data_IF_121114768653
#
_entry.id   IF_121114768653
#
_cell.length_a   1.000
_cell.length_b   1.000
_cell.length_c   1.000
_cell.angle_alpha   90.00
_cell.angle_beta   90.00
_cell.angle_gamma   90.00
#
_symmetry.space_group_name_H-M   'P 1'
#
loop_
_entity.id
_entity.type
_entity.pdbx_description
1 polymer ?
#
# COMPACT_ATOMS: atom_id res chain seq x y z
N UNK A 1 -36.53 32.65 -33.05
CA UNK A 1 -35.14 33.04 -32.02
C UNK A 1 -34.54 31.92 -31.58
N UNK A 2 -33.92 31.52 -32.24
CA UNK A 2 -32.49 30.57 -32.16
C UNK A 2 -31.43 30.64 -30.93
N UNK A 3 -32.13 30.11 -30.09
CA UNK A 3 -31.56 29.74 -28.50
C UNK A 3 -30.38 28.65 -28.91
N UNK A 4 -29.58 29.55 -30.00
CA UNK A 4 -28.39 28.16 -29.87
C UNK A 4 -27.48 28.95 -27.98
N UNK A 5 -27.93 28.10 -27.97
CA UNK A 5 -26.81 27.08 -25.89
C UNK A 5 -25.78 27.38 -26.83
N UNK A 6 -24.48 28.19 -26.34
CA UNK A 6 -23.19 28.57 -26.73
C UNK A 6 -22.34 27.40 -26.23
N UNK A 7 -22.48 25.93 -26.86
CA UNK A 7 -21.60 25.07 -26.14
C UNK A 7 -19.87 25.66 -25.62
N UNK A 8 -20.00 25.57 -24.19
CA UNK A 8 -18.68 26.18 -23.34
C UNK A 8 -18.05 25.21 -23.74
N UNK A 9 -16.77 25.07 -24.70
CA UNK A 9 -15.73 24.32 -24.96
C UNK A 9 -14.50 24.41 -23.79
N UNK A 10 -13.84 22.86 -23.25
CA UNK A 10 -13.23 23.06 -22.53
C UNK A 10 -11.69 22.30 -23.31
N UNK A 11 -10.73 23.02 -23.03
CA UNK A 11 -9.60 22.46 -23.35
C UNK A 11 -8.33 21.81 -21.96
N UNK A 12 -7.88 20.49 -22.67
CA UNK A 12 -7.16 19.91 -21.96
C UNK A 12 -5.89 21.17 -20.96
N UNK A 13 -5.20 21.74 -21.91
CA UNK A 13 -4.20 22.79 -21.31
C UNK A 13 -4.78 23.88 -20.40
N UNK A 14 -5.86 24.47 -20.57
CA UNK A 14 -6.56 25.39 -19.98
C UNK A 14 -7.00 24.68 -18.25
N UNK A 15 -7.85 23.33 -18.48
CA UNK A 15 -8.26 23.16 -17.43
C UNK A 15 -7.00 22.88 -16.13
N UNK A 16 -6.09 21.91 -16.79
CA UNK A 16 -5.20 21.35 -16.06
C UNK A 16 -4.46 22.57 -15.34
N UNK A 17 -4.20 23.72 -16.20
CA UNK A 17 -3.63 25.40 -15.27
C UNK A 17 -4.09 25.53 -14.30
N UNK A 18 -6.05 25.81 -14.67
CA UNK A 18 -6.40 26.02 -13.64
C UNK A 18 -6.97 25.09 -12.66
N UNK A 19 -7.07 23.92 -12.70
CA UNK A 19 -6.54 23.04 -11.67
C UNK A 19 -5.56 22.68 -10.79
N UNK A 20 -4.03 23.04 -11.30
CA UNK A 20 -2.72 23.14 -10.61
C UNK A 20 -3.06 24.70 -9.88
N UNK A 21 -3.25 25.73 -10.14
CA UNK A 21 -3.37 27.45 -9.05
C UNK A 21 -4.65 26.44 -7.83
N UNK A 22 -5.95 25.58 -8.46
CA UNK A 22 -6.80 25.33 -7.48
C UNK A 22 -6.02 24.32 -6.10
N UNK A 23 -5.12 23.17 -6.49
CA UNK A 23 -4.85 22.74 -5.66
C UNK A 23 -3.46 22.83 -4.95
N UNK A 24 -2.60 23.82 -5.42
CA UNK A 24 -1.76 24.70 -5.09
C UNK A 24 -1.04 24.61 -3.87
N UNK A 25 -2.25 24.78 -3.06
CA UNK A 25 -2.20 25.19 -1.30
C UNK A 25 -2.41 23.23 -0.86
N UNK A 26 -3.13 22.36 -1.24
CA UNK A 26 -3.00 21.15 -0.36
C UNK A 26 -1.64 20.23 -1.14
N UNK A 27 -1.24 20.48 -2.00
CA UNK A 27 0.05 19.16 -3.05
C UNK A 27 1.43 20.05 -3.31
N UNK A 28 2.32 19.36 -3.16
CA UNK A 28 3.91 19.96 -4.07
C UNK A 28 4.03 19.82 -5.36
N UNK A 29 2.88 18.81 -5.79
CA UNK A 29 3.02 18.68 -7.19
C UNK A 29 1.51 18.97 -7.69
N UNK A 30 0.86 20.05 -7.83
CA UNK A 30 -0.31 20.54 -8.43
C UNK A 30 -0.72 20.55 -9.24
N UNK A 31 0.27 20.90 -10.61
CA UNK A 31 0.10 20.26 -11.97
C UNK A 31 0.06 18.59 -12.56
N UNK A 32 0.80 17.86 -11.84
CA UNK A 32 1.13 16.49 -11.84
C UNK A 32 -0.17 15.67 -11.75
N UNK A 33 -0.78 16.18 -10.25
CA UNK A 33 -2.09 15.69 -9.84
C UNK A 33 -3.48 15.82 -11.00
N UNK A 34 -3.38 17.14 -11.59
CA UNK A 34 -4.48 17.31 -12.29
C UNK A 34 -4.08 16.99 -13.61
N UNK A 35 -3.23 16.88 -14.27
CA UNK A 35 -2.71 15.92 -14.99
C UNK A 35 -3.30 14.81 -15.02
N UNK A 36 -3.05 13.82 -13.83
CA UNK A 36 -3.42 11.98 -13.59
C UNK A 36 -5.05 12.00 -13.38
N UNK A 37 -5.39 13.27 -12.98
CA UNK A 37 -6.54 12.74 -12.89
C UNK A 37 -7.70 13.04 -13.89
N UNK A 38 -7.21 13.80 -14.50
CA UNK A 38 -7.72 14.50 -16.16
C UNK A 38 -7.63 12.84 -17.40
N UNK A 39 -6.59 12.36 -16.77
CA UNK A 39 -5.97 11.49 -17.75
C UNK A 39 -6.53 10.55 -17.56
N UNK A 40 -7.14 9.94 -16.12
CA UNK A 40 -7.92 8.86 -15.66
C UNK A 40 -9.33 8.73 -16.25
N UNK A 41 -9.99 10.15 -16.56
CA UNK A 41 -11.39 10.32 -16.63
C UNK A 41 -11.50 10.43 -18.19
N UNK A 42 -10.04 10.56 -19.45
CA UNK A 42 -10.22 10.07 -20.55
C UNK A 42 -10.16 9.39 -20.92
N UNK A 43 -9.04 8.48 -19.78
CA UNK A 43 -8.25 6.90 -20.45
C UNK A 43 -7.58 7.29 -21.75
N UNK A 44 -6.74 8.39 -21.65
CA UNK A 44 -5.70 8.33 -21.94
C UNK A 44 -4.34 8.57 -21.17
N UNK A 45 -2.88 8.37 -21.97
CA UNK A 45 -2.17 8.60 -21.53
C UNK A 45 -1.63 10.32 -21.03
N UNK A 46 -1.32 10.54 -19.71
CA UNK A 46 -0.78 11.95 -19.27
C UNK A 46 0.44 12.52 -20.04
N UNK A 47 1.00 11.95 -20.92
CA UNK A 47 1.80 12.59 -21.97
C UNK A 47 0.99 13.18 -23.55
N UNK A 48 0.07 12.91 -23.81
CA UNK A 48 -1.28 13.19 -24.78
C UNK A 48 -1.53 14.93 -24.49
N UNK A 49 -1.31 15.25 -23.54
CA UNK A 49 -1.59 16.62 -22.99
C UNK A 49 -0.18 17.53 -23.57
N UNK A 50 1.01 16.86 -23.21
CA UNK A 50 2.12 17.37 -24.21
C UNK A 50 2.23 17.50 -26.01
N UNK A 51 1.40 16.62 -26.19
CA UNK A 51 1.47 16.46 -27.96
C UNK A 51 0.13 17.23 -28.38
N UNK A 52 -0.87 17.35 -27.88
CA UNK A 52 -1.90 17.83 -28.19
C UNK A 52 -2.95 18.84 -27.00
N UNK A 53 -3.46 19.41 -27.94
CA UNK A 53 -4.61 20.08 -26.49
C UNK A 53 -5.54 19.39 -26.89
N UNK A 54 -6.23 18.70 -25.74
CA UNK A 54 -7.74 18.04 -26.29
C UNK A 54 -8.79 18.72 -25.70
N UNK A 55 -9.84 18.25 -27.20
CA UNK A 55 -11.14 19.45 -26.80
C UNK A 55 -11.93 18.34 -25.25
N UNK A 56 -12.34 19.09 -24.39
CA UNK A 56 -12.95 18.05 -23.61
C UNK A 56 -14.86 18.16 -23.28
N UNK A 57 -15.39 17.34 -23.55
CA UNK A 57 -16.83 17.21 -22.84
C UNK A 57 -17.33 17.70 -22.04
N UNK A 58 -18.63 18.24 -21.76
CA UNK A 58 -19.04 18.54 -20.44
C UNK A 58 -19.42 17.76 -19.59
N UNK A 59 -19.57 16.59 -19.38
CA UNK A 59 -19.58 15.25 -18.86
C UNK A 59 -18.36 15.13 -18.17
N UNK A 60 -17.62 14.96 -18.57
CA UNK A 60 -15.83 15.04 -18.60
C UNK A 60 -15.36 15.79 -17.59
N UNK A 61 -15.89 17.08 -18.23
CA UNK A 61 -15.27 18.49 -17.36
C UNK A 61 -15.93 18.17 -15.91
N UNK A 62 -17.33 17.97 -15.76
CA UNK A 62 -18.08 17.99 -14.74
C UNK A 62 -17.40 17.08 -13.68
N UNK A 63 -17.12 15.57 -14.28
CA UNK A 63 -16.07 14.75 -13.56
C UNK A 63 -15.27 15.08 -12.50
N UNK A 64 -14.04 16.33 -13.92
CA UNK A 64 -13.01 15.96 -13.38
C UNK A 64 -13.42 17.49 -12.39
N UNK A 65 -14.10 18.52 -12.49
CA UNK A 65 -14.08 19.39 -11.32
C UNK A 65 -14.75 18.76 -9.83
N UNK A 66 -15.49 17.74 -10.33
CA UNK A 66 -15.78 16.71 -8.78
C UNK A 66 -14.74 16.23 -8.17
N UNK A 67 -14.08 15.22 -9.13
CA UNK A 67 -12.38 14.78 -8.18
C UNK A 67 -11.41 16.04 -7.77
N UNK A 68 -11.58 17.40 -8.38
CA UNK A 68 -10.77 18.19 -7.94
C UNK A 68 -11.05 18.73 -6.63
N UNK A 69 -12.52 18.44 -6.30
CA UNK A 69 -12.88 19.38 -5.04
C UNK A 69 -12.51 18.13 -4.12
N UNK A 70 -13.00 16.95 -4.03
CA UNK A 70 -12.54 15.87 -3.66
C UNK A 70 -11.17 16.32 -2.76
N UNK A 71 -10.33 15.94 -3.82
CA UNK A 71 -8.89 16.63 -3.71
C UNK A 71 -8.81 17.50 -2.79
N UNK A 72 -9.31 18.92 -3.06
CA UNK A 72 -9.10 19.69 -1.93
C UNK A 72 -9.50 19.40 -0.72
N UNK A 73 -10.31 19.09 -0.50
CA UNK A 73 -10.77 18.56 1.17
C UNK A 73 -9.49 17.82 1.29
N UNK A 74 -8.59 17.25 0.78
CA UNK A 74 -7.79 16.19 1.31
C UNK A 74 -7.33 14.90 1.07
N UNK A 75 -8.58 13.74 0.17
CA UNK A 75 -8.68 13.11 -0.22
C UNK A 75 -7.53 12.81 -0.99
N UNK A 76 -7.02 11.33 -0.51
CA UNK A 76 -5.56 11.02 -1.59
C UNK A 76 -6.16 10.58 -3.01
N UNK A 77 -5.03 11.15 -4.25
CA UNK A 77 -5.11 10.94 -5.14
C UNK A 77 -5.24 9.25 -5.54
N UNK A 78 -4.13 8.13 -4.68
CA UNK A 78 -4.60 6.80 -4.84
C UNK A 78 -6.04 6.81 -5.21
N UNK A 79 -7.04 7.08 -4.36
CA UNK A 79 -8.42 6.34 -4.31
C UNK A 79 -9.12 7.03 -5.21
N UNK A 80 -8.97 8.54 -5.14
CA UNK A 80 -9.83 9.35 -6.88
C UNK A 80 -9.43 8.95 -7.69
N UNK A 81 -8.59 8.20 -8.13
CA UNK A 81 -8.20 7.41 -9.44
C UNK A 81 -8.23 5.63 -9.40
N UNK A 82 -8.75 5.31 -7.66
CA UNK A 82 -8.87 4.39 -7.42
C UNK A 82 -7.60 3.00 -7.81
N UNK A 83 -6.15 3.77 -7.95
CA UNK A 83 -5.19 2.98 -8.23
C UNK A 83 -3.89 3.74 -7.60
N UNK A 84 -3.33 2.19 -7.22
CA UNK A 84 -1.91 3.14 -6.95
C UNK A 84 -0.48 2.23 -7.99
N UNK A 85 0.44 2.74 -7.86
CA UNK A 85 1.52 1.91 -8.39
C UNK A 85 2.44 1.09 -7.10
N UNK A 86 2.99 0.01 -7.20
CA UNK A 86 3.56 -0.81 -6.67
C UNK A 86 4.32 -1.62 -6.99
N UNK A 87 6.17 -1.59 -6.58
CA UNK A 87 6.53 -2.65 -7.72
C UNK A 87 6.23 -3.12 -9.09
N UNK A 88 6.12 -2.06 -9.92
CA UNK A 88 5.74 -2.06 -11.19
C UNK A 88 4.63 -2.41 -11.52
N UNK A 89 3.61 -2.37 -10.41
CA UNK A 89 2.20 -3.28 -10.70
C UNK A 89 1.18 -2.18 -10.21
N UNK A 90 0.17 -1.82 -11.33
CA UNK A 90 -0.91 -0.95 -11.06
C UNK A 90 -2.24 -1.64 -9.99
N UNK A 91 -2.18 -1.91 -8.90
CA UNK A 91 -3.29 -2.46 -7.88
C UNK A 91 -4.21 -1.35 -7.51
N UNK A 92 -5.17 -2.03 -7.53
CA UNK A 92 -6.77 -1.46 -7.41
C UNK A 92 -6.56 -0.98 -5.39
N UNK A 93 -6.94 0.29 -5.53
CA UNK A 93 -6.73 0.58 -3.87
C UNK A 93 -8.23 1.75 -3.14
N UNK A 94 -8.94 1.41 -2.68
CA UNK A 94 -9.41 2.35 -2.20
C UNK A 94 -9.57 2.49 -0.26
N UNK A 95 -11.04 3.00 0.42
CA UNK A 95 -10.79 3.45 1.60
C UNK A 95 -10.85 2.16 2.46
N UNK A 96 -11.09 1.25 1.99
CA UNK A 96 -10.99 -0.13 2.46
C UNK A 96 -9.46 -0.77 3.21
N UNK A 97 -8.39 -0.21 2.39
CA UNK A 97 -7.32 -0.67 2.37
C UNK A 97 -6.20 0.30 2.25
N UNK A 98 -4.64 0.23 3.08
CA UNK A 98 -3.90 0.92 2.87
C UNK A 98 -3.43 1.37 1.56
N UNK A 99 -3.38 2.65 1.15
CA UNK A 99 -2.39 2.90 -0.23
C UNK A 99 -0.97 2.25 0.23
N UNK A 100 -0.61 1.48 -0.62
CA UNK A 100 0.83 0.84 -0.33
C UNK A 100 1.59 2.02 -0.42
N UNK A 101 2.96 1.81 0.48
CA UNK A 101 3.76 2.94 0.61
C UNK A 101 5.16 2.48 -0.49
N UNK A 102 6.01 3.12 -0.64
CA UNK A 102 7.53 2.86 -1.56
C UNK A 102 8.14 2.12 -1.06
N UNK A 103 8.17 2.70 0.88
CA UNK A 103 9.33 2.14 1.29
C UNK A 103 8.94 0.72 1.97
N UNK A 104 7.89 0.00 1.70
CA UNK A 104 7.28 -1.03 1.82
C UNK A 104 7.75 -2.36 0.97
N UNK A 105 8.24 -1.87 -0.51
CA UNK A 105 8.89 -2.69 -1.79
C UNK A 105 10.49 -2.97 -0.79
N UNK A 106 10.96 -2.68 0.10
CA UNK A 106 11.94 -2.78 0.87
C UNK A 106 11.69 -4.38 1.18
N UNK A 107 10.56 -4.55 2.12
CA UNK A 107 10.30 -5.77 2.41
C UNK A 107 10.07 -7.01 1.21
N UNK A 108 9.57 -6.49 0.16
CA UNK A 108 9.47 -6.99 -0.79
C UNK A 108 10.89 -7.67 -1.24
N UNK A 109 11.88 -6.76 -1.53
CA UNK A 109 13.10 -7.34 -1.75
C UNK A 109 13.88 -8.40 -1.26
N UNK A 110 13.92 -8.00 0.65
CA UNK A 110 14.61 -9.10 1.69
C UNK A 110 13.93 -9.64 1.37
N UNK A 111 12.78 -10.12 1.37
CA UNK A 111 11.80 -11.51 1.04
C UNK A 111 12.01 -11.93 -0.10
N UNK A 112 11.97 -11.12 -0.71
CA UNK A 112 12.75 -12.02 -2.30
C UNK A 112 14.54 -12.60 -2.18
N UNK A 113 15.48 -11.71 -1.59
CA UNK A 113 16.63 -12.42 -1.17
C UNK A 113 16.47 -13.36 -0.41
N UNK A 114 15.49 -14.06 0.10
CA UNK A 114 15.63 -15.12 1.28
C UNK A 114 14.47 -16.14 0.62
N UNK A 115 13.53 -16.05 -0.41
CA UNK A 115 13.24 -17.22 -1.27
C UNK A 115 14.34 -18.05 -2.13
N UNK A 116 14.72 -16.86 -2.94
CA UNK A 116 15.73 -17.41 -3.87
C UNK A 116 16.89 -18.63 -3.09
N UNK A 117 16.83 -18.39 -2.13
CA UNK A 117 17.91 -19.69 -1.35
C UNK A 117 17.08 -20.58 -0.90
N UNK A 118 15.40 -20.72 -0.90
CA UNK A 118 15.05 -22.20 -0.14
C UNK A 118 13.90 -22.72 -1.44
N UNK A 119 14.45 -23.55 -1.95
CA UNK A 119 13.57 -24.42 -2.39
C UNK A 119 12.61 -24.86 -1.52
N UNK A 120 11.44 -24.62 -2.58
CA UNK A 120 10.01 -25.19 -1.78
C UNK A 120 9.43 -24.34 -0.69
N UNK A 121 9.70 -22.90 -0.45
CA UNK A 121 9.24 -22.30 1.01
C UNK A 121 7.45 -21.87 0.27
N UNK A 122 6.96 -22.12 1.53
CA UNK A 122 5.41 -21.26 2.12
C UNK A 122 5.73 -20.01 2.58
N UNK A 123 5.20 -19.24 2.25
CA UNK A 123 5.16 -17.60 2.67
C UNK A 123 3.42 -17.29 3.55
N UNK A 124 4.04 -16.72 4.63
CA UNK A 124 2.55 -15.64 4.96
C UNK A 124 2.76 -14.54 4.78
N UNK A 125 2.03 -13.71 4.81
CA UNK A 125 1.63 -12.48 5.02
C UNK A 125 0.81 -12.34 5.58
N UNK A 126 1.12 -11.15 7.10
CA UNK A 126 -0.16 -10.74 7.82
C UNK A 126 -0.22 -9.59 7.24
N UNK A 127 -1.79 -9.41 7.48
CA UNK A 127 -2.22 -7.79 7.53
C UNK A 127 -2.09 -7.00 5.81
N UNK A 128 -2.25 -8.05 4.56
CA UNK A 128 -2.09 -8.01 3.50
C UNK A 128 -2.86 -7.08 2.59
N UNK A 129 -3.68 -5.81 3.05
CA UNK A 129 -4.50 -4.88 2.81
C UNK A 129 -5.08 -5.01 1.16
N UNK A 130 -4.39 -4.70 0.30
CA UNK A 130 -4.47 -4.30 -1.07
C UNK A 130 -3.78 -6.05 -1.79
N UNK A 131 -3.16 -6.55 -0.97
CA UNK A 131 -1.78 -7.68 -1.60
C UNK A 131 -0.94 -7.08 -2.35
N UNK A 132 -0.26 -5.78 -1.95
CA UNK A 132 0.76 -5.76 -2.72
C UNK A 132 1.90 -6.35 -2.36
N UNK A 133 1.92 -6.58 -1.08
CA UNK A 133 3.68 -7.07 -1.20
C UNK A 133 3.01 -8.62 -1.37
N UNK A 134 2.46 -9.76 -1.26
CA UNK A 134 2.28 -11.16 -1.42
C UNK A 134 1.68 -10.78 -3.20
N UNK A 135 1.46 -10.47 -3.89
CA UNK A 135 1.11 -9.92 -5.06
C UNK A 135 2.54 -10.10 -6.14
N UNK A 136 3.04 -8.84 -5.80
CA UNK A 136 4.69 -8.43 -6.21
C UNK A 136 5.22 -9.93 -5.74
N UNK A 137 5.85 -10.82 -4.39
CA UNK A 137 6.24 -11.71 -4.39
C UNK A 137 5.95 -12.99 -5.06
N UNK A 138 4.28 -13.01 -5.44
CA UNK A 138 4.00 -14.67 -5.85
C UNK A 138 4.35 -14.07 -7.29
N UNK A 139 4.07 -13.12 -7.70
CA UNK A 139 4.84 -13.01 -9.22
C UNK A 139 5.94 -13.03 -9.70
N UNK A 140 7.06 -12.55 -8.79
CA UNK A 140 8.58 -12.99 -9.06
C UNK A 140 8.51 -14.58 -9.24
N UNK A 141 7.56 -15.30 -8.26
CA UNK A 141 7.84 -16.68 -7.82
C UNK A 141 6.45 -17.77 -7.99
N UNK A 142 6.23 -17.79 -9.10
CA UNK A 142 5.17 -18.61 -9.52
C UNK A 142 5.17 -20.02 -8.80
N UNK A 143 6.41 -20.60 -8.70
CA UNK A 143 6.05 -22.03 -8.11
C UNK A 143 5.96 -21.56 -6.83
N UNK A 144 6.34 -20.58 -5.58
CA UNK A 144 5.61 -20.80 -4.54
C UNK A 144 4.88 -20.67 -3.57
N UNK A 145 3.98 -21.19 -2.89
CA UNK A 145 3.12 -21.12 -2.28
C UNK A 145 2.73 -19.52 -1.32
N UNK A 146 2.11 -18.88 -1.39
CA UNK A 146 1.59 -17.68 -0.33
C UNK A 146 0.10 -17.82 0.22
N UNK A 147 0.38 -17.98 1.38
CA UNK A 147 -0.80 -17.53 2.22
C UNK A 147 -0.70 -15.85 2.97
N UNK A 148 -1.94 -15.39 2.12
CA UNK A 148 -2.31 -13.54 2.63
C UNK A 148 -3.16 -13.92 3.71
N UNK A 149 -3.54 -13.12 4.75
CA UNK A 149 -4.01 -12.92 5.69
C UNK A 149 -4.52 -11.30 5.98
N UNK A 150 -5.78 -10.99 6.38
CA UNK A 150 -6.03 -10.28 6.30
C UNK A 150 -7.45 -9.89 7.84
N UNK A 151 -7.87 -9.12 8.48
CA UNK A 151 -8.92 -8.94 9.42
C UNK A 151 -10.05 -8.36 8.88
N UNK A 152 -9.96 -7.52 7.79
CA UNK A 152 -10.98 -6.71 6.66
C UNK A 152 -11.13 -8.33 6.04
N UNK A 153 -12.23 -8.39 5.41
CA UNK A 153 -13.05 -9.15 4.68
C UNK A 153 -13.31 -8.10 3.18
N UNK A 154 -13.15 -6.74 3.41
CA UNK A 154 -13.50 -6.03 2.06
C UNK A 154 -12.02 -5.67 1.50
N UNK A 155 -10.77 -5.65 2.23
CA UNK A 155 -9.36 -5.98 2.12
C UNK A 155 -9.15 -7.19 1.46
N UNK A 156 -9.67 -8.39 1.73
CA UNK A 156 -9.42 -9.37 0.86
C UNK A 156 -9.96 -9.57 -0.31
N UNK A 157 -11.11 -9.10 -0.65
CA UNK A 157 -11.77 -9.26 -1.50
C UNK A 157 -10.87 -8.26 -2.62
N UNK A 158 -10.48 -6.73 -2.13
CA UNK A 158 -9.06 -5.94 -3.01
C UNK A 158 -8.04 -6.73 -3.21
N UNK A 159 -7.99 -7.01 -2.66
CA UNK A 159 -6.87 -8.22 -2.55
C UNK A 159 -6.44 -9.20 -3.87
N UNK A 160 -8.00 -10.16 -3.62
CA UNK A 160 -8.19 -10.95 -4.57
C UNK A 160 -8.35 -10.71 -6.05
N UNK A 161 -8.85 -9.63 -5.99
CA UNK A 161 -9.18 -8.59 -7.18
C UNK A 161 -7.78 -8.35 -8.10
N UNK A 162 -7.03 -7.99 -7.58
CA UNK A 162 -5.57 -7.43 -7.83
C UNK A 162 -5.09 -8.61 -8.37
N UNK A 163 -5.19 -9.45 -7.01
CA UNK A 163 -4.32 -11.20 -8.10
C UNK A 163 -4.47 -11.30 -9.25
N UNK A 164 -6.30 -11.45 -9.51
CA UNK A 164 -6.81 -11.64 -10.85
C UNK A 164 -6.21 -10.71 -11.52
N UNK A 165 -6.01 -9.35 -11.81
CA UNK A 165 -5.83 -8.41 -12.88
C UNK A 165 -4.57 -8.98 -13.15
N UNK A 166 -3.64 -9.17 -12.31
CA UNK A 166 -1.92 -9.58 -12.30
C UNK A 166 -1.83 -10.87 -13.12
N UNK A 167 -2.37 -11.63 -12.67
CA UNK A 167 -2.78 -12.83 -13.23
C UNK A 167 -2.10 -13.87 -12.35
N UNK A 168 -1.98 -13.59 -10.98
CA UNK A 168 -1.23 -14.24 -9.85
C UNK A 168 -2.37 -15.06 -9.25
N UNK A 169 -2.25 -16.58 -9.37
CA UNK A 169 -2.91 -17.84 -8.60
C UNK A 169 -2.42 -18.51 -7.64
N UNK A 170 -1.26 -18.53 -7.30
CA UNK A 170 -0.50 -18.79 -6.71
C UNK A 170 -0.30 -18.30 -4.78
N UNK A 171 -1.73 -17.53 -4.64
CA UNK A 171 -2.11 -16.95 -3.26
C UNK A 171 -3.08 -17.45 -2.75
N UNK A 172 -3.11 -18.03 -1.40
CA UNK A 172 -3.94 -18.23 -0.67
C UNK A 172 -4.92 -16.81 0.26
N UNK A 173 -5.51 -16.47 0.36
CA UNK A 173 -6.21 -15.33 0.78
C UNK A 173 -7.19 -15.76 1.92
N UNK A 174 -7.15 -15.37 2.77
CA UNK A 174 -8.33 -15.89 4.18
C UNK A 174 -8.47 -14.13 4.99
N UNK A 175 -9.92 -14.29 5.49
CA UNK A 175 -10.08 -13.21 6.34
C UNK A 175 -9.44 -14.07 8.03
N UNK A 176 -8.79 -13.40 8.48
CA UNK A 176 -8.22 -13.66 9.88
C UNK A 176 -7.63 -12.50 10.99
N UNK A 177 -7.79 -12.82 12.26
CA UNK A 177 -7.72 -12.29 12.91
C UNK A 177 -6.29 -12.66 13.32
N UNK A 178 -4.96 -12.06 12.45
CA UNK A 178 -3.93 -12.53 12.77
C UNK A 178 -3.49 -14.05 12.66
N UNK A 179 -3.05 -14.67 13.45
CA UNK A 179 -2.83 -16.34 13.47
C UNK A 179 -4.24 -17.36 13.71
N UNK A 180 -5.34 -16.28 13.87
CA UNK A 180 -6.55 -17.58 14.27
C UNK A 180 -6.83 -18.81 13.44
N UNK A 181 -7.12 -18.05 11.80
CA UNK A 181 -6.86 -18.86 11.09
C UNK A 181 -6.09 -19.60 10.40
N UNK A 182 -4.84 -19.76 10.84
CA UNK A 182 -3.43 -20.40 10.41
C UNK A 182 -2.95 -21.66 11.01
N UNK A 183 -3.70 -22.97 10.21
CA UNK A 183 -2.80 -24.15 10.72
C UNK A 183 -1.89 -24.93 10.40
N UNK A 184 -0.98 -24.05 9.89
CA UNK A 184 0.20 -24.76 9.06
C UNK A 184 1.63 -23.86 8.95
N UNK A 185 2.94 -24.58 9.30
CA UNK A 185 3.75 -24.15 9.59
C UNK A 185 4.60 -23.10 7.98
N UNK A 186 5.73 -22.26 8.32
CA UNK A 186 5.51 -21.84 7.19
C UNK A 186 7.14 -20.89 7.17
N UNK A 187 7.85 -20.84 6.10
CA UNK A 187 9.11 -20.82 5.99
C UNK A 187 9.95 -19.22 6.06
N UNK A 188 9.02 -18.46 6.05
CA UNK A 188 8.62 -17.32 5.95
C UNK A 188 7.53 -16.43 6.10
N UNK A 189 7.56 -15.57 7.12
CA UNK A 189 6.34 -14.84 7.98
C UNK A 189 6.95 -13.27 7.70
N UNK A 190 5.57 -12.39 6.75
CA UNK A 190 6.09 -11.02 6.54
C UNK A 190 5.29 -10.63 6.76
N UNK A 191 4.96 -8.96 7.31
CA UNK A 191 4.04 -8.10 7.58
C UNK A 191 4.40 -6.95 7.55
N UNK A 192 3.62 -6.09 6.73
CA UNK A 192 3.82 -4.84 7.22
C UNK A 192 2.48 -3.82 8.24
N UNK A 193 2.67 -4.47 9.26
CA UNK A 193 1.53 -4.59 10.57
C UNK A 193 0.89 -2.96 10.93
N UNK A 194 0.14 -2.43 11.02
CA UNK A 194 -0.02 -1.18 12.11
C UNK A 194 0.96 -0.59 13.58
N UNK A 195 1.43 0.36 12.83
CA UNK A 195 2.91 0.72 13.56
C UNK A 195 2.37 1.83 13.99
N UNK A 196 1.51 3.05 13.71
CA UNK A 196 1.21 4.49 13.65
C UNK A 196 0.88 4.72 15.26
N UNK A 197 1.61 5.43 16.39
CA UNK A 197 1.28 6.17 17.76
C UNK A 197 0.50 7.39 17.05
N UNK A 198 -1.36 6.96 17.58
CA UNK A 198 -2.03 8.21 17.04
C UNK A 198 -1.56 9.50 17.73
N UNK A 199 -1.29 9.25 18.95
CA UNK A 199 -0.95 9.83 20.21
C UNK A 199 0.19 11.22 19.89
N UNK A 200 1.10 10.45 19.21
CA UNK A 200 1.83 11.11 18.33
C UNK A 200 1.74 12.06 17.51
N UNK A 201 0.87 11.97 16.33
CA UNK A 201 0.70 12.62 15.11
C UNK A 201 0.39 14.19 15.65
N UNK A 202 1.12 15.09 14.84
CA UNK A 202 0.45 16.32 14.44
C UNK A 202 -1.23 16.52 13.91
N UNK A 203 -2.02 17.35 14.02
CA UNK A 203 -3.27 17.61 13.50
C UNK A 203 -3.12 17.52 11.99
N UNK A 204 -1.89 17.90 11.02
CA UNK A 204 -1.54 17.94 9.94
C UNK A 204 -1.28 16.41 9.19
N UNK A 205 -0.78 15.76 10.31
CA UNK A 205 -0.62 14.53 9.93
C UNK A 205 -1.77 13.30 9.54
N UNK A 206 -2.24 13.61 10.99
CA UNK A 206 -3.68 12.94 11.18
C UNK A 206 -4.60 13.24 9.98
N UNK A 207 -4.60 14.85 8.95
CA UNK A 207 -5.77 14.77 7.94
C UNK A 207 -5.05 14.51 6.68
N UNK A 208 -3.91 13.79 6.97
CA UNK A 208 -3.09 13.40 5.18
C UNK A 208 -3.44 11.74 5.78
N UNK A 209 -3.78 11.38 6.79
CA UNK A 209 -4.38 10.10 6.80
C UNK A 209 -5.78 9.72 7.23
N UNK A 210 -6.47 10.81 7.57
CA UNK A 210 -8.09 10.63 7.62
C UNK A 210 -8.98 9.94 6.45
N UNK A 211 -8.48 9.64 5.60
CA UNK A 211 -9.10 8.64 4.76
C UNK A 211 -8.87 7.44 4.52
N UNK A 212 -7.55 7.13 4.95
CA UNK A 212 -7.11 5.80 4.98
C UNK A 212 -7.84 4.96 6.36
N UNK A 213 -7.87 3.69 6.31
CA UNK A 213 -8.80 2.54 7.58
C UNK A 213 -7.96 2.50 8.78
N UNK A 214 -8.40 2.93 9.66
CA UNK A 214 -7.66 3.12 11.06
C UNK A 214 -7.13 2.01 11.91
N UNK A 215 -7.64 1.03 11.65
CA UNK A 215 -6.90 -0.57 11.63
C UNK A 215 -5.82 -0.95 10.94
N UNK A 216 -5.44 -0.31 10.26
CA UNK A 216 -4.45 -0.18 8.98
C UNK A 216 -3.21 0.50 9.17
N UNK A 217 -3.48 1.50 10.22
CA UNK A 217 -2.63 2.65 10.36
C UNK A 217 -2.42 2.71 12.07
N UNK A 218 -3.21 2.51 12.86
CA UNK A 218 -2.96 2.74 14.57
C UNK A 218 -2.53 1.24 14.86
N UNK A 219 -1.49 1.45 16.13
CA UNK A 219 -0.98 0.22 16.68
C UNK A 219 -1.85 1.06 18.82
N UNK A 220 -1.70 0.35 19.65
CA UNK A 220 -1.51 1.03 20.41
C UNK A 220 -0.31 0.64 20.92
N UNK A 221 0.33 1.28 22.29
CA UNK A 221 1.46 1.12 23.23
C UNK A 221 2.36 1.68 22.37
N UNK A 222 2.40 2.61 21.62
CA UNK A 222 3.11 3.94 20.90
C UNK A 222 3.44 2.82 19.77
N UNK A 223 2.19 2.68 19.13
CA UNK A 223 2.74 2.06 17.71
C UNK A 223 2.61 0.35 18.11
N UNK A 224 3.27 -0.39 19.29
CA UNK A 224 4.09 -1.18 19.24
C UNK A 224 3.42 -2.55 19.43
N UNK A 225 2.14 -2.21 19.79
CA UNK A 225 1.45 -3.55 20.04
C UNK A 225 0.61 -4.39 18.96
N UNK A 226 1.08 -4.67 17.96
CA UNK A 226 0.83 -5.38 16.50
C UNK A 226 1.93 -5.79 16.28
N UNK A 227 3.56 -4.89 16.38
CA UNK A 227 4.27 -5.63 16.16
C UNK A 227 4.76 -6.74 17.46
N UNK A 228 4.77 -6.50 18.37
CA UNK A 228 4.92 -6.98 19.98
C UNK A 228 4.02 -8.63 19.85
N UNK A 229 2.53 -8.59 19.11
CA UNK A 229 1.84 -9.37 18.68
C UNK A 229 2.30 -11.00 18.01
N UNK A 230 3.06 -10.26 16.53
CA UNK A 230 3.13 -10.76 15.69
C UNK A 230 4.75 -11.62 16.24
N UNK A 231 5.67 -11.12 16.96
CA UNK A 231 6.75 -11.29 16.86
C UNK A 231 6.76 -12.52 17.91
N UNK A 232 5.76 -12.28 18.74
CA UNK A 232 5.42 -13.66 19.83
C UNK A 232 5.08 -14.59 19.96
N UNK A 233 4.01 -14.51 18.84
CA UNK A 233 3.20 -15.70 18.45
C UNK A 233 3.54 -16.25 16.96
N UNK A 234 4.82 -15.97 16.19
CA UNK A 234 5.18 -16.18 15.00
C UNK A 234 5.89 -17.76 14.97
N UNK A 235 6.74 -17.03 16.22
CA UNK A 235 7.33 -18.49 16.27
C UNK A 235 6.65 -20.22 16.55
N UNK A 236 5.13 -20.06 16.95
CA UNK A 236 4.67 -21.35 16.59
C UNK A 236 4.23 -21.83 15.18
N UNK A 237 4.34 -20.64 14.29
CA UNK A 237 3.99 -21.26 12.83
C UNK A 237 5.45 -20.94 11.50
N UNK A 238 6.16 -20.26 12.58
CA UNK A 238 7.37 -20.79 11.65
C UNK A 238 8.06 -21.86 12.03
N UNK A 239 8.59 -22.52 10.53
CA UNK A 239 9.24 -24.02 10.59
C UNK A 239 11.07 -23.88 11.49
N UNK A 240 11.65 -24.52 11.45
CA UNK A 240 12.98 -24.52 11.75
C UNK A 240 13.87 -23.77 10.66
N UNK A 241 14.69 -23.33 11.97
CA UNK A 241 15.23 -21.69 10.40
C UNK A 241 14.14 -20.80 9.52
N UNK A 242 13.22 -20.35 10.04
CA UNK A 242 12.42 -19.84 9.23
C UNK A 242 12.17 -18.46 9.85
N UNK A 243 11.91 -17.62 8.91
CA UNK A 243 12.30 -16.20 9.26
C UNK A 243 11.09 -15.32 9.50
N UNK A 244 10.98 -14.02 10.48
CA UNK A 244 10.15 -13.42 10.61
C UNK A 244 10.70 -11.77 9.90
N UNK A 245 10.19 -11.44 8.61
CA UNK A 245 10.02 -9.83 7.84
C UNK A 245 9.33 -8.93 8.60
N UNK A 246 9.51 -7.98 9.11
CA UNK A 246 8.41 -6.79 10.13
C UNK A 246 8.88 -5.54 9.58
N UNK A 247 8.21 -4.89 8.77
CA UNK A 247 8.37 -3.19 8.39
C UNK A 247 7.83 -2.85 9.91
N UNK A 248 8.41 -1.82 9.70
CA UNK A 248 8.27 -0.89 11.34
C UNK A 248 8.54 0.68 10.96
N UNK A 249 7.84 1.93 12.23
CA UNK A 249 8.22 2.92 11.41
C UNK A 249 9.89 3.18 12.45
N UNK A 250 10.50 4.05 11.66
CA UNK A 250 11.95 4.04 11.75
C UNK A 250 12.87 4.20 13.19
N UNK A 251 11.91 4.93 14.45
CA UNK A 251 12.35 5.02 15.47
C UNK A 251 11.55 3.78 16.58
N UNK A 252 11.19 2.40 15.81
CA UNK A 252 11.10 1.13 16.27
C UNK A 252 11.68 0.10 16.53
N UNK A 253 13.15 0.53 15.86
CA UNK A 253 14.36 -0.38 15.25
C UNK A 253 14.66 -1.01 16.78
N UNK A 254 15.05 -0.36 17.89
CA UNK A 254 15.80 -1.48 19.13
C UNK A 254 14.46 -1.75 19.76
N UNK A 255 13.00 -1.41 19.56
CA UNK A 255 12.16 -2.39 20.03
C UNK A 255 11.89 -3.58 19.62
N UNK A 256 11.79 -3.27 18.22
CA UNK A 256 11.65 -4.29 17.25
C UNK A 256 12.94 -5.79 17.68
N UNK A 257 14.07 -5.07 17.97
CA UNK A 257 15.61 -6.10 18.15
C UNK A 257 15.20 -6.57 19.07
N UNK A 258 15.01 -5.77 20.30
CA UNK A 258 15.25 -6.42 21.63
C UNK A 258 13.19 -7.59 21.75
N UNK A 259 13.05 -6.77 21.34
CA UNK A 259 11.63 -7.64 20.95
C UNK A 259 11.99 -9.49 20.64
N UNK A 260 12.79 -9.17 19.54
CA UNK A 260 12.91 -10.54 18.65
C UNK A 260 13.90 -11.53 19.59
N UNK A 261 14.76 -11.00 20.03
CA UNK A 261 15.78 -11.77 20.97
C UNK A 261 15.08 -12.16 21.83
N UNK A 262 14.71 -11.00 22.84
CA UNK A 262 13.27 -11.62 24.16
C UNK A 262 12.56 -13.18 23.98
N UNK A 263 12.02 -13.00 21.90
CA UNK A 263 11.79 -14.43 21.90
C UNK A 263 12.15 -15.55 21.43
N UNK A 264 13.87 -15.27 21.41
CA UNK A 264 14.29 -16.43 21.17
C UNK A 264 14.58 -16.31 19.60
N UNK A 265 14.65 -15.39 18.75
CA UNK A 265 15.17 -14.96 17.58
C UNK A 265 16.50 -15.29 17.51
N UNK A 266 17.15 -15.29 15.99
CA UNK A 266 18.51 -15.07 15.73
C UNK A 266 19.06 -14.76 14.95
N UNK A 267 20.24 -14.30 14.31
CA UNK A 267 20.40 -13.47 13.62
C UNK A 267 19.66 -12.33 13.19
N UNK A 268 19.64 -11.34 14.34
CA UNK A 268 18.59 -10.74 14.32
C UNK A 268 19.30 -9.09 12.84
N UNK A 269 18.44 -8.87 12.12
CA UNK A 269 19.29 -7.75 11.53
C UNK A 269 18.27 -6.83 10.44
N UNK A 270 18.56 -5.27 10.86
CA UNK A 270 17.48 -4.03 10.40
C UNK A 270 18.09 -3.98 9.17
N UNK A 271 17.36 -3.49 8.41
CA UNK A 271 17.81 -2.87 7.23
C UNK A 271 17.31 -1.46 6.81
N UNK A 272 17.81 -0.28 6.18
CA UNK A 272 16.89 0.84 6.08
C UNK A 272 16.51 1.55 4.44
N UNK A 273 15.64 1.82 4.39
CA UNK A 273 15.04 2.23 3.12
C UNK A 273 15.94 3.13 2.93
N UNK A 274 15.54 3.76 1.42
CA UNK A 274 15.89 4.55 0.58
C UNK A 274 16.66 5.81 0.65
N UNK A 275 16.09 5.92 2.43
CA UNK A 275 16.58 7.48 2.72
C UNK A 275 17.06 7.35 3.84
N UNK A 276 17.86 6.59 4.22
CA UNK A 276 18.69 5.52 5.03
C UNK A 276 17.97 5.93 6.63
N UNK A 277 16.76 5.30 6.35
CA UNK A 277 15.97 5.30 7.71
C UNK A 277 15.30 3.35 7.94
N UNK A 278 15.91 3.16 9.29
CA UNK A 278 15.62 1.61 9.48
C UNK A 278 13.54 1.53 9.39
N UNK A 279 13.65 0.28 8.74
CA UNK A 279 12.39 -0.18 8.42
C UNK A 279 11.81 -1.43 8.18
N UNK A 280 13.01 -2.25 7.94
CA UNK A 280 12.75 -3.69 7.73
C UNK A 280 13.45 -4.45 8.65
N UNK A 281 13.13 -4.91 9.92
CA UNK A 281 13.68 -5.71 10.63
C UNK A 281 13.17 -7.31 10.81
N UNK A 282 14.56 -8.20 10.49
CA UNK A 282 14.51 -9.71 10.57
C UNK A 282 14.71 -10.55 11.45
N UNK A 283 13.66 -11.55 11.69
CA UNK A 283 14.52 -12.12 12.82
C UNK A 283 14.51 -13.92 12.31
N UNK A 284 15.28 -14.59 13.02
CA UNK A 284 14.87 -16.13 12.30
C UNK A 284 14.92 -16.97 13.79
N UNK A 285 14.19 -18.06 13.29
CA UNK A 285 13.68 -18.95 14.52
C UNK A 285 14.85 -20.11 14.07
N UNK A 286 15.43 -20.60 15.56
CA UNK A 286 16.56 -21.74 15.67
C UNK A 286 15.65 -22.81 15.39
#
# INVERSE_FOLDING_TARGET
MNNQSVRKEYYSNDIIDEAADYLSTITDSPKLESEILLADILKTDRLDFYKRNLSIDHLSYKKYRSLLSERQKGKPLAYLTGKKEFWSLVLQVNEAVLIPRPETELLVEKCLSFIKKCNNSNVLELGTGSGAVSIALAKENPLIRFTAIDISTKAIEIAKKNAVNHHVNNILFKTSDWFSEVNEGFNIIVSNPPYVDKDELTQDEIMKLYYEPDIALYSKDSGQSAINHIIKNSQAYLRENGLLLIEHAYNQKDFCQNELELNGYVDIKTYDDLNQLPRVTIGKKI
#
